data_IF_599046271792
#
_entry.id   IF_599046271792
#
_cell.length_a   1.000
_cell.length_b   1.000
_cell.length_c   1.000
_cell.angle_alpha   90.00
_cell.angle_beta   90.00
_cell.angle_gamma   90.00
#
_symmetry.space_group_name_H-M   'P 1'
#
loop_
_entity.id
_entity.type
_entity.pdbx_description
1 polymer ?
#
# COMPACT_ATOMS: atom_id res chain seq x y z
N UNK A 1 3.98 -8.24 -3.08
CA UNK A 1 3.69 -8.46 -1.83
C UNK A 1 2.23 -9.10 -1.96
N UNK A 2 2.66 -10.71 -1.77
CA UNK A 2 1.31 -11.38 -1.29
C UNK A 2 0.50 -11.23 -0.41
N UNK A 3 -0.35 -10.49 0.03
CA UNK A 3 -1.07 -10.69 1.18
C UNK A 3 -1.94 -11.85 0.94
N UNK A 4 -2.55 -12.30 2.36
CA UNK A 4 -3.23 -13.49 2.95
C UNK A 4 -4.39 -13.26 2.85
N UNK A 5 -6.22 -13.51 2.34
CA UNK A 5 -6.83 -13.40 2.49
C UNK A 5 -8.08 -14.08 2.67
N UNK A 6 -8.73 -14.13 4.01
CA UNK A 6 -10.03 -14.98 4.38
C UNK A 6 -11.59 -14.62 3.27
N UNK A 7 -12.02 -15.51 2.84
CA UNK A 7 -13.37 -15.45 2.67
C UNK A 7 -13.97 -16.40 2.99
N UNK A 8 -15.45 -15.44 4.06
CA UNK A 8 -16.55 -16.23 4.59
C UNK A 8 -18.12 -15.90 3.56
N UNK A 9 -18.49 -16.77 4.25
CA UNK A 9 -20.35 -16.64 2.91
C UNK A 9 -20.80 -17.12 4.10
N UNK A 10 -22.07 -16.30 4.18
CA UNK A 10 -23.14 -16.99 5.23
C UNK A 10 -24.60 -17.35 4.37
N UNK A 11 -25.19 -18.03 4.60
CA UNK A 11 -26.71 -18.17 3.59
C UNK A 11 -27.40 -17.10 3.43
N UNK A 12 -27.60 -17.15 2.27
CA UNK A 12 -28.51 -15.75 1.62
C UNK A 12 -27.71 -14.51 2.08
N UNK A 13 -26.26 -14.59 1.63
CA UNK A 13 -25.22 -13.19 1.96
C UNK A 13 -24.13 -13.57 0.43
N UNK A 14 -23.24 -12.80 -0.11
CA UNK A 14 -22.33 -12.82 -0.58
C UNK A 14 -20.99 -12.90 0.01
N UNK A 15 -19.92 -13.47 -0.61
CA UNK A 15 -18.88 -13.25 0.34
C UNK A 15 -18.42 -12.27 0.38
N UNK A 16 -17.80 -12.53 1.89
CA UNK A 16 -17.28 -11.06 2.57
C UNK A 16 -15.34 -11.72 2.40
N UNK A 17 -14.70 -10.83 2.15
CA UNK A 17 -13.32 -10.94 2.35
C UNK A 17 -12.48 -10.31 3.23
N UNK A 18 -11.61 -10.84 4.22
CA UNK A 18 -11.21 -9.91 5.29
C UNK A 18 -9.62 -9.97 4.91
N UNK A 19 -8.60 -8.76 4.87
CA UNK A 19 -7.59 -9.10 4.77
C UNK A 19 -6.52 -9.18 6.19
N UNK A 20 -6.30 -10.08 6.67
CA UNK A 20 -5.51 -9.72 8.25
C UNK A 20 -4.38 -8.73 8.57
N UNK A 21 -3.55 -9.05 7.49
CA UNK A 21 -2.51 -8.32 7.62
C UNK A 21 -2.82 -6.79 7.16
N UNK A 22 -4.11 -6.37 7.00
CA UNK A 22 -4.65 -4.90 6.17
C UNK A 22 -5.80 -4.38 7.32
N UNK A 23 -5.50 -3.92 8.60
CA UNK A 23 -6.47 -3.55 9.35
C UNK A 23 -7.66 -2.87 8.55
N UNK A 24 -8.78 -2.83 8.89
CA UNK A 24 -10.02 -2.55 8.26
C UNK A 24 -10.37 -2.17 6.78
N UNK A 25 -9.22 -3.14 5.93
CA UNK A 25 -9.36 -3.72 4.27
C UNK A 25 -10.25 -5.34 4.58
N UNK A 26 -11.64 -4.83 3.94
CA UNK A 26 -12.85 -5.63 3.59
C UNK A 26 -13.19 -5.03 2.37
N UNK A 27 -13.80 -6.80 1.66
CA UNK A 27 -14.14 -6.37 0.51
C UNK A 27 -15.13 -7.63 0.31
N UNK A 28 -15.97 -7.84 -0.78
CA UNK A 28 -17.05 -8.93 -1.14
C UNK A 28 -17.51 -8.82 -2.25
N UNK A 29 -18.13 -9.93 -2.76
CA UNK A 29 -18.27 -10.60 -4.13
C UNK A 29 -19.61 -11.56 -4.01
N UNK A 30 -20.66 -11.46 -4.75
CA UNK A 30 -21.12 -12.26 -5.34
C UNK A 30 -20.93 -13.94 -5.73
N UNK A 31 -19.90 -13.78 -6.43
CA UNK A 31 -18.42 -15.29 -6.55
C UNK A 31 -17.81 -15.33 -5.67
N UNK A 32 -16.72 -16.63 -5.35
CA UNK A 32 -15.28 -16.58 -4.99
C UNK A 32 -14.86 -15.49 -5.92
N UNK A 33 -14.19 -15.65 -7.16
CA UNK A 33 -13.33 -14.95 -8.26
C UNK A 33 -13.59 -13.28 -8.39
N UNK A 34 -15.25 -13.05 -7.76
CA UNK A 34 -15.56 -11.98 -7.84
C UNK A 34 -14.52 -11.20 -6.41
N UNK A 35 -14.86 -11.71 -5.57
CA UNK A 35 -14.87 -11.23 -4.02
C UNK A 35 -12.91 -11.33 -4.73
N UNK A 36 -12.55 -12.77 -4.71
CA UNK A 36 -11.30 -11.98 -4.62
C UNK A 36 -10.34 -11.19 -5.70
N UNK A 37 -11.20 -10.48 -6.58
CA UNK A 37 -10.63 -9.45 -7.68
C UNK A 37 -10.84 -8.19 -6.88
N UNK A 38 -11.98 -8.36 -6.73
CA UNK A 38 -12.66 -7.12 -5.37
C UNK A 38 -11.76 -6.71 -4.33
N UNK A 39 -11.46 -8.36 -3.23
CA UNK A 39 -10.20 -8.08 -2.31
C UNK A 39 -8.73 -7.47 -2.94
N UNK A 40 -8.09 -7.41 -3.88
CA UNK A 40 -7.02 -7.13 -4.92
C UNK A 40 -7.41 -5.76 -4.73
N UNK A 41 -8.08 -5.27 -5.82
CA UNK A 41 -8.46 -3.82 -5.30
C UNK A 41 -8.43 -3.01 -4.37
N UNK A 42 -9.58 -3.66 -3.61
CA UNK A 42 -9.49 -2.93 -2.12
C UNK A 42 -7.84 -2.67 -1.51
N UNK A 43 -7.47 -3.89 -1.70
CA UNK A 43 -6.32 -3.97 -1.06
C UNK A 43 -4.82 -2.99 -1.73
N UNK A 44 -5.05 -2.71 -2.90
CA UNK A 44 -4.55 -1.96 -3.45
C UNK A 44 -4.47 -0.46 -3.14
N UNK A 45 -5.80 -0.03 -3.13
CA UNK A 45 -6.58 1.36 -2.61
C UNK A 45 -5.45 1.28 -1.08
N UNK A 46 -6.32 0.36 -0.22
CA UNK A 46 -5.71 0.81 0.89
C UNK A 46 -4.32 0.98 0.91
N UNK A 47 -3.36 0.37 0.48
CA UNK A 47 -2.21 0.40 0.73
C UNK A 47 -1.90 2.12 -0.25
N UNK A 48 -2.30 2.51 -1.53
CA UNK A 48 -2.22 3.51 -1.92
C UNK A 48 -2.19 4.66 -1.06
N UNK A 49 -3.55 4.73 -0.15
CA UNK A 49 -3.98 5.31 1.09
C UNK A 49 -3.19 5.58 2.07
N UNK A 50 -2.62 4.56 2.72
CA UNK A 50 -1.43 4.66 3.13
C UNK A 50 0.21 5.22 2.77
N UNK A 51 0.19 5.22 1.58
CA UNK A 51 1.32 5.48 1.01
C UNK A 51 1.31 7.31 0.90
N UNK A 52 -0.47 7.34 0.91
CA UNK A 52 -0.19 8.92 0.46
C UNK A 52 -0.17 9.78 1.76
N UNK A 53 -0.53 8.72 2.54
CA UNK A 53 -0.47 9.11 4.66
C UNK A 53 0.79 9.24 5.29
N UNK A 54 1.84 8.86 4.55
CA UNK A 54 2.97 8.16 4.84
C UNK A 54 3.14 7.28 5.94
N UNK A 55 2.20 6.10 6.11
CA UNK A 55 2.00 5.29 7.26
C UNK A 55 2.89 3.86 6.71
N UNK A 56 3.57 3.34 7.53
CA UNK A 56 4.10 2.51 7.27
C UNK A 56 3.44 1.00 6.60
N UNK A 57 3.66 0.19 5.17
CA UNK A 57 2.69 -0.31 5.14
C UNK A 57 3.50 -1.88 5.97
N UNK A 58 1.95 -2.50 6.07
CA UNK A 58 2.55 -3.62 7.12
C UNK A 58 2.85 -4.85 6.07
N UNK A 59 3.95 -6.05 6.74
CA UNK A 59 4.45 -6.85 5.63
C UNK A 59 3.49 -8.27 5.49
N UNK A 60 3.15 -8.20 4.57
CA UNK A 60 2.21 -9.68 4.57
C UNK A 60 2.98 -11.19 5.70
N UNK A 61 2.22 -11.52 6.43
CA UNK A 61 2.64 -12.72 7.06
C UNK A 61 1.65 -13.83 6.03
N UNK A 62 2.13 -15.14 6.45
CA UNK A 62 1.74 -16.62 6.43
C UNK A 62 0.49 -16.84 6.71
N UNK A 63 -0.13 -17.40 5.80
CA UNK A 63 -1.65 -17.82 5.81
C UNK A 63 -1.34 -19.19 7.57
N UNK A 64 -0.65 -18.97 7.44
CA UNK A 64 -0.50 -20.48 9.01
C UNK A 64 -0.62 -19.31 10.40
N UNK A 65 0.00 -18.33 10.08
CA UNK A 65 -0.22 -17.12 11.42
C UNK A 65 -1.40 -16.73 11.49
N UNK A 66 -2.36 -16.82 10.37
CA UNK A 66 -3.58 -16.06 10.85
C UNK A 66 -4.90 -17.20 11.38
N UNK A 67 -4.75 -18.40 10.39
CA UNK A 67 -5.63 -19.29 10.32
C UNK A 67 -6.42 -20.02 11.67
N UNK A 68 -5.17 -20.22 12.76
CA UNK A 68 -5.41 -20.48 14.19
C UNK A 68 -6.49 -19.74 14.68
N UNK A 69 -7.26 -18.44 14.21
CA UNK A 69 -7.25 -17.59 14.97
C UNK A 69 -9.08 -17.51 14.87
N UNK A 70 -9.73 -17.89 15.87
CA UNK A 70 -11.31 -18.09 15.70
C UNK A 70 -12.23 -17.33 14.89
N UNK A 71 -11.75 -16.07 14.37
CA UNK A 71 -12.51 -14.99 13.86
C UNK A 71 -12.51 -15.89 12.46
N UNK A 72 -11.29 -16.36 11.73
CA UNK A 72 -10.95 -16.98 10.62
C UNK A 72 -11.81 -18.24 10.25
N UNK A 73 -12.49 -18.92 11.59
CA UNK A 73 -12.94 -20.17 10.92
C UNK A 73 -13.96 -20.22 10.22
N UNK A 74 -13.05 -22.06 9.57
CA UNK A 74 -14.21 -21.81 8.15
C UNK A 74 -13.98 -21.16 6.60
N UNK A 75 -13.02 -20.37 7.15
CA UNK A 75 -12.39 -19.02 6.17
C UNK A 75 -11.96 -20.18 4.60
N UNK A 76 -12.03 -19.68 3.42
CA UNK A 76 -11.45 -19.71 2.13
C UNK A 76 -9.94 -19.16 2.68
N UNK A 77 -9.23 -20.04 2.40
CA UNK A 77 -7.59 -18.53 2.09
C UNK A 77 -7.24 -18.86 0.47
N UNK A 78 -7.03 -17.69 0.31
CA UNK A 78 -6.43 -17.03 -0.64
C UNK A 78 -5.27 -16.79 -0.34
N UNK A 79 -4.81 -16.02 -1.71
CA UNK A 79 -3.79 -14.73 -1.80
C UNK A 79 -3.66 -14.03 -2.89
N UNK A 80 -3.60 -12.41 -2.63
CA UNK A 80 -3.93 -11.37 -3.68
C UNK A 80 -2.36 -10.67 -3.44
N UNK A 81 -1.78 -10.17 -4.87
CA UNK A 81 -0.39 -10.53 -4.92
C UNK A 81 -0.88 -8.46 -5.17
N UNK A 82 -0.25 -7.78 -4.73
CA UNK A 82 0.13 -6.13 -4.63
C UNK A 82 1.51 -5.64 -5.04
N UNK A 83 1.47 -5.40 -6.22
CA UNK A 83 2.59 -4.89 -6.41
C UNK A 83 2.84 -3.33 -6.26
N UNK A 84 3.30 -2.98 -5.32
CA UNK A 84 3.60 -1.27 -4.59
C UNK A 84 4.03 -0.62 -5.78
N UNK A 85 5.06 -0.86 -6.67
CA UNK A 85 5.85 -0.32 -7.25
C UNK A 85 5.13 0.33 -8.67
N UNK A 86 3.79 -0.37 -8.94
CA UNK A 86 2.61 0.19 -9.66
C UNK A 86 1.99 0.92 -9.26
N UNK A 87 1.87 0.80 -7.79
CA UNK A 87 1.16 1.76 -6.95
C UNK A 87 1.54 3.53 -6.75
N UNK A 88 3.06 3.24 -7.30
CA UNK A 88 3.83 4.79 -6.97
C UNK A 88 3.22 5.66 -7.82
N UNK A 89 2.73 6.56 -7.52
CA UNK A 89 2.54 7.63 -7.77
C UNK A 89 2.55 8.29 -9.41
N UNK A 90 1.65 8.60 -9.99
CA UNK A 90 2.19 9.23 -11.34
C UNK A 90 2.86 10.43 -10.60
N UNK A 91 4.48 10.70 -11.33
CA UNK A 91 4.80 11.83 -11.78
C UNK A 91 3.92 12.77 -12.14
N UNK A 92 4.15 13.72 -11.33
CA UNK A 92 3.51 15.00 -11.96
C UNK A 92 4.68 16.03 -11.99
N UNK A 93 4.86 16.53 -13.49
CA UNK A 93 5.78 17.82 -14.01
C UNK A 93 4.94 19.26 -12.90
N UNK A 94 6.10 19.69 -11.86
CA UNK A 94 5.38 20.74 -11.37
C UNK A 94 6.61 22.13 -11.64
N UNK A 95 6.59 23.28 -11.39
CA UNK A 95 7.15 24.40 -11.64
C UNK A 95 7.22 24.80 -9.97
N UNK A 96 8.73 25.26 -9.44
CA UNK A 96 8.65 25.42 -7.69
C UNK A 96 10.03 26.84 -7.98
N UNK A 97 9.78 27.70 -7.52
CA UNK A 97 10.87 28.69 -7.18
C UNK A 97 12.00 28.14 -5.98
N UNK A 98 12.67 28.29 -5.92
CA UNK A 98 14.30 27.78 -5.15
C UNK A 98 15.17 29.05 -5.41
N UNK A 99 15.70 29.52 -4.21
CA UNK A 99 17.43 30.25 -4.58
C UNK A 99 18.16 29.20 -5.17
N UNK A 100 19.17 30.25 -6.12
CA UNK A 100 20.04 30.12 -7.14
C UNK A 100 21.10 29.02 -6.53
N UNK A 101 21.57 29.28 -5.14
CA UNK A 101 22.68 28.48 -3.86
C UNK A 101 22.08 27.01 -3.63
N UNK A 102 20.52 27.34 -3.15
CA UNK A 102 19.88 26.22 -2.69
C UNK A 102 20.03 24.92 -4.01
N UNK A 103 20.01 25.47 -5.15
CA UNK A 103 19.89 24.89 -6.35
C UNK A 103 21.03 24.03 -6.70
N UNK A 104 22.00 25.02 -6.57
CA UNK A 104 23.33 24.22 -6.85
C UNK A 104 23.57 23.27 -5.40
N UNK A 105 23.67 23.66 -4.68
CA UNK A 105 23.77 22.46 -3.49
C UNK A 105 22.70 21.70 -3.58
N UNK A 106 21.61 21.63 -3.76
CA UNK A 106 20.69 20.14 -4.32
C UNK A 106 21.54 19.29 -5.26
N UNK A 107 21.66 19.98 -6.37
CA UNK A 107 22.51 19.50 -7.27
C UNK A 107 23.44 18.54 -7.40
N UNK A 108 24.57 19.66 -6.19
CA UNK A 108 26.11 18.58 -5.80
C UNK A 108 25.62 17.59 -4.82
N UNK A 109 24.47 17.76 -4.13
CA UNK A 109 24.56 16.68 -2.93
C UNK A 109 23.81 15.42 -3.40
N UNK A 110 22.73 15.46 -4.71
CA UNK A 110 22.07 14.33 -5.79
C UNK A 110 23.31 13.84 -6.29
N UNK A 111 24.18 14.74 -7.17
CA UNK A 111 25.14 13.63 -8.18
C UNK A 111 25.77 13.26 -7.20
N UNK A 112 26.73 13.58 -5.92
CA UNK A 112 27.59 12.25 -4.80
C UNK A 112 26.60 11.35 -4.60
N UNK A 113 25.48 10.99 -3.98
CA UNK A 113 24.84 10.18 -4.04
C UNK A 113 23.76 9.65 -4.90
N UNK A 114 23.90 9.60 -6.09
CA UNK A 114 23.88 9.29 -7.65
C UNK A 114 22.17 9.21 -7.27
N UNK A 115 21.62 10.70 -7.06
CA UNK A 115 20.16 10.88 -7.19
C UNK A 115 20.09 11.73 -7.94
N UNK A 116 18.81 12.39 -8.42
CA UNK A 116 18.29 13.39 -9.53
C UNK A 116 17.76 14.57 -8.29
N UNK A 117 18.05 15.51 -8.87
CA UNK A 117 16.88 16.73 -8.07
C UNK A 117 15.82 16.61 -7.27
N UNK A 118 14.82 15.95 -8.51
CA UNK A 118 13.47 15.48 -8.11
C UNK A 118 13.24 14.75 -7.24
N UNK A 119 14.36 13.53 -7.36
CA UNK A 119 14.08 12.14 -6.46
C UNK A 119 14.66 12.61 -4.94
N UNK A 120 15.78 13.70 -5.15
CA UNK A 120 15.95 14.16 -3.64
C UNK A 120 14.93 15.31 -3.15
N UNK A 121 14.46 15.48 -3.79
CA UNK A 121 13.30 16.92 -2.90
C UNK A 121 12.18 16.20 -2.58
N UNK A 122 12.00 15.10 -3.48
CA UNK A 122 10.50 14.80 -3.32
C UNK A 122 11.03 13.49 -1.87
N UNK A 123 12.21 13.20 -1.54
CA UNK A 123 12.62 12.37 -0.33
C UNK A 123 12.84 13.53 0.91
N UNK A 124 13.19 14.55 0.55
CA UNK A 124 13.42 15.90 1.25
C UNK A 124 11.82 16.16 2.20
N UNK A 125 10.98 16.53 1.34
CA UNK A 125 9.89 16.58 1.67
C UNK A 125 9.05 15.58 2.32
N UNK A 126 8.68 14.74 1.66
CA UNK A 126 8.67 13.02 2.63
C UNK A 126 9.02 12.99 4.03
N UNK A 127 9.95 13.26 4.22
CA UNK A 127 11.01 13.33 5.66
C UNK A 127 10.49 14.24 6.39
N UNK A 128 10.54 15.13 5.99
CA UNK A 128 9.90 16.61 6.63
C UNK A 128 8.73 16.65 7.32
N UNK A 129 7.99 15.86 6.34
CA UNK A 129 6.10 16.11 6.95
C UNK A 129 5.80 15.13 7.91
N UNK A 130 7.17 13.65 8.00
CA UNK A 130 6.86 12.48 8.62
C UNK A 130 7.46 12.79 9.96
N UNK A 131 8.75 13.86 10.14
CA UNK A 131 8.77 14.59 11.55
C UNK A 131 8.69 15.81 11.92
N UNK A 132 7.36 16.86 11.06
CA UNK A 132 6.83 17.75 11.78
C UNK A 132 5.28 17.70 11.61
N UNK A 133 4.93 16.73 11.85
CA UNK A 133 3.20 16.46 12.25
C UNK A 133 3.16 17.22 13.16
#
# INVERSE_FOLDING_TARGET
MKYSIVIHKDPDSDYSVTIPDLPGCFSAGSTIEEAINKAQEAAECHIEGMLLDLEPIPAPRDIEVHRTKTEYEDGIWALVDVDISKLSLKSKRINITMPERLIMTVDQYAKKYGSTRSGLLSQAVTEYMATHQ
#
